data_IF_194696160402
#
_entry.id   IF_194696160402
#
_cell.length_a   1.000
_cell.length_b   1.000
_cell.length_c   1.000
_cell.angle_alpha   90.00
_cell.angle_beta   90.00
_cell.angle_gamma   90.00
#
_symmetry.space_group_name_H-M   'P 1'
#
loop_
_entity.id
_entity.type
_entity.pdbx_description
1 polymer ?
#
# COMPACT_ATOMS: atom_id res chain seq x y z
N UNK A 1 -1.54 4.92 -29.44
CA UNK A 1 -0.12 5.90 -28.28
C UNK A 1 -0.67 5.81 -26.91
N UNK A 2 -0.41 5.89 -25.94
CA UNK A 2 -0.60 5.68 -24.83
C UNK A 2 -1.85 6.92 -24.17
N UNK A 3 -2.37 6.83 -23.54
CA UNK A 3 -3.23 8.29 -23.36
C UNK A 3 -2.33 8.88 -22.42
N UNK A 4 -2.33 10.20 -22.18
CA UNK A 4 -1.74 11.18 -21.02
C UNK A 4 -2.20 12.14 -20.38
N UNK A 5 -2.11 11.86 -19.08
CA UNK A 5 -2.95 12.53 -17.91
C UNK A 5 -1.87 13.61 -17.34
N UNK A 6 -2.04 14.83 -17.54
CA UNK A 6 -0.84 15.91 -16.78
C UNK A 6 -1.96 16.41 -15.53
N UNK A 7 -1.10 16.04 -14.43
CA UNK A 7 -1.75 16.62 -13.09
C UNK A 7 -0.54 17.83 -12.70
N UNK A 8 -0.96 18.88 -12.46
CA UNK A 8 -0.52 19.85 -11.88
C UNK A 8 -0.25 20.15 -9.99
N UNK A 9 -1.63 19.67 -9.79
CA UNK A 9 -1.98 19.43 -8.07
C UNK A 9 -0.41 18.47 -7.74
N UNK A 10 -0.11 18.48 -6.16
CA UNK A 10 0.34 17.65 -5.83
C UNK A 10 1.58 18.37 -5.43
N UNK A 11 2.42 17.36 -4.54
CA UNK A 11 3.90 17.38 -3.83
C UNK A 11 4.90 16.57 -3.86
N UNK A 12 6.26 16.55 -4.08
CA UNK A 12 7.19 16.02 -4.45
C UNK A 12 8.34 16.15 -3.14
N UNK A 13 7.85 15.35 -2.34
CA UNK A 13 8.93 15.29 -0.68
C UNK A 13 9.89 14.56 -1.38
N UNK A 14 10.91 15.53 -1.83
CA UNK A 14 12.41 14.58 -1.72
C UNK A 14 13.30 14.29 -0.17
N UNK A 15 13.27 13.13 -0.13
CA UNK A 15 14.25 12.54 1.00
C UNK A 15 15.05 12.12 0.61
N UNK A 16 16.46 12.36 1.88
CA UNK A 16 17.78 10.80 1.38
C UNK A 16 17.25 10.09 1.23
N UNK A 17 18.15 9.12 1.37
CA UNK A 17 18.03 7.64 1.40
C UNK A 17 17.46 6.57 0.72
N UNK A 18 16.71 7.14 -0.58
CA UNK A 18 16.08 6.54 -1.64
C UNK A 18 16.95 5.01 -1.74
N UNK A 19 16.45 3.92 -2.11
CA UNK A 19 16.97 2.53 -2.23
C UNK A 19 17.61 2.79 -3.69
N UNK A 20 18.81 2.24 -3.38
CA UNK A 20 19.61 1.96 -4.53
C UNK A 20 19.03 0.82 -5.46
N UNK A 21 19.34 0.31 -6.88
CA UNK A 21 19.16 -0.90 -7.84
C UNK A 21 19.74 -1.52 -7.40
N UNK A 22 20.11 -1.98 -6.20
CA UNK A 22 20.64 -3.55 -5.78
C UNK A 22 20.13 -4.25 -4.54
N UNK A 23 20.65 -5.56 -4.69
CA UNK A 23 19.84 -6.36 -3.78
C UNK A 23 20.59 -6.56 -2.97
N UNK A 24 19.97 -6.69 -1.64
CA UNK A 24 20.75 -6.65 -0.43
C UNK A 24 20.79 -8.64 -0.06
N UNK A 25 21.30 -8.64 1.10
CA UNK A 25 21.50 -10.63 1.58
C UNK A 25 20.75 -10.28 2.60
N UNK A 26 20.29 -11.25 2.61
CA UNK A 26 18.25 -12.08 3.54
C UNK A 26 19.12 -13.21 4.21
N UNK A 27 18.85 -13.29 5.68
CA UNK A 27 19.08 -13.98 6.35
C UNK A 27 17.48 -14.81 6.12
N UNK A 28 17.54 -16.56 6.13
CA UNK A 28 16.07 -17.21 6.53
C UNK A 28 15.55 -16.75 7.18
N UNK A 29 14.60 -16.59 7.65
CA UNK A 29 13.63 -16.48 9.23
C UNK A 29 13.44 -17.95 9.90
N UNK A 30 13.18 -18.24 11.02
CA UNK A 30 12.75 -18.95 11.68
C UNK A 30 10.94 -19.15 12.01
N UNK A 31 10.57 -17.92 11.61
CA UNK A 31 9.43 -17.91 12.11
C UNK A 31 8.93 -16.40 11.26
N UNK A 32 7.51 -17.32 10.56
CA UNK A 32 6.61 -15.91 9.81
C UNK A 32 5.41 -15.51 10.25
N UNK A 33 4.62 -14.27 10.92
CA UNK A 33 3.70 -14.13 10.91
C UNK A 33 2.80 -13.61 10.10
N UNK A 34 1.49 -13.71 9.06
CA UNK A 34 0.57 -13.37 8.79
C UNK A 34 -0.37 -12.52 9.42
N UNK A 35 -0.78 -10.89 9.25
CA UNK A 35 -1.20 -10.24 10.06
C UNK A 35 -2.68 -9.99 9.22
N UNK A 36 -3.78 -9.87 9.88
CA UNK A 36 -5.21 -9.90 9.20
C UNK A 36 -5.36 -8.55 9.26
N UNK A 37 -5.02 -6.99 9.92
CA UNK A 37 -5.33 -5.73 9.83
C UNK A 37 -4.28 -5.67 8.59
N UNK A 38 -3.59 -6.10 8.09
CA UNK A 38 -3.37 -5.71 6.36
C UNK A 38 -4.66 -5.44 5.69
N UNK A 39 -5.41 -6.44 5.60
CA UNK A 39 -6.64 -6.43 4.75
C UNK A 39 -8.30 -5.57 4.80
N UNK A 40 -7.57 -4.19 4.96
CA UNK A 40 -8.99 -3.33 5.75
C UNK A 40 -10.29 -3.85 5.59
N UNK A 41 -11.17 -3.51 5.88
CA UNK A 41 -12.37 -4.30 6.18
C UNK A 41 -12.61 -5.82 6.37
N UNK A 42 -11.82 -6.53 6.99
CA UNK A 42 -11.82 -7.71 6.68
C UNK A 42 -12.45 -7.97 8.37
N UNK A 43 -12.77 -8.85 8.98
CA UNK A 43 -13.22 -9.51 10.06
C UNK A 43 -12.95 -11.02 9.90
N UNK A 44 -11.45 -11.89 10.34
CA UNK A 44 -10.76 -12.35 10.63
C UNK A 44 -11.52 -13.83 11.35
N UNK A 45 -11.79 -15.01 10.48
CA UNK A 45 -12.05 -16.10 11.56
C UNK A 45 -10.45 -17.39 11.35
N UNK A 46 -10.39 -17.24 12.13
CA UNK A 46 -9.16 -18.24 11.94
C UNK A 46 -9.53 -19.64 11.67
N UNK A 47 -9.16 -20.28 11.09
CA UNK A 47 -9.20 -21.41 10.78
C UNK A 47 -8.15 -22.58 10.58
N UNK A 48 -7.27 -22.29 11.74
CA UNK A 48 -6.38 -23.35 11.93
C UNK A 48 -6.45 -23.19 13.80
N UNK A 49 -5.40 -23.59 14.27
CA UNK A 49 -4.92 -23.84 15.05
C UNK A 49 -3.32 -24.48 15.86
N UNK A 50 -2.66 -23.75 17.01
CA UNK A 50 -1.45 -24.10 17.24
C UNK A 50 -1.14 -25.60 17.66
N UNK A 51 -0.24 -25.93 16.39
CA UNK A 51 0.42 -27.24 15.83
C UNK A 51 -0.24 -27.75 15.20
N UNK A 52 -0.93 -27.33 13.88
CA UNK A 52 -1.79 -27.86 13.32
C UNK A 52 0.03 -27.43 11.94
N UNK A 53 -0.24 -28.40 11.36
CA UNK A 53 0.59 -28.36 9.81
C UNK A 53 0.13 -27.74 8.73
N UNK A 54 0.50 -26.71 7.91
CA UNK A 54 0.12 -26.23 6.91
C UNK A 54 0.71 -26.07 5.90
N UNK A 55 0.30 -26.38 4.68
CA UNK A 55 1.37 -26.02 3.31
C UNK A 55 1.00 -24.88 3.09
N UNK A 56 2.45 -24.20 2.04
CA UNK A 56 2.22 -22.83 1.68
C UNK A 56 1.05 -22.90 0.36
N UNK A 57 0.35 -22.17 0.58
CA UNK A 57 -1.08 -22.00 0.08
C UNK A 57 -2.34 -22.37 0.74
N UNK A 58 -2.55 -23.58 2.00
CA UNK A 58 -3.18 -23.34 2.65
C UNK A 58 -3.82 -22.20 3.42
N UNK A 59 -5.42 -21.78 3.74
CA UNK A 59 -6.01 -20.98 4.27
C UNK A 59 -5.51 -21.21 5.85
N UNK A 60 -4.92 -19.76 6.43
CA UNK A 60 -4.95 -19.09 7.85
C UNK A 60 -6.00 -18.76 8.34
N UNK A 61 -6.80 -18.19 7.66
CA UNK A 61 -8.18 -17.07 8.48
C UNK A 61 -8.66 -16.86 7.03
N UNK A 62 -10.53 -16.82 6.92
CA UNK A 62 -11.16 -16.44 6.35
C UNK A 62 -11.81 -15.07 6.83
N UNK A 63 -12.83 -14.32 5.83
CA UNK A 63 -13.58 -13.46 6.25
C UNK A 63 -14.69 -13.58 7.02
N UNK A 64 -15.22 -13.36 7.53
CA UNK A 64 -16.01 -13.58 8.69
C UNK A 64 -17.83 -13.44 8.01
N UNK A 65 -17.45 -12.40 6.80
CA UNK A 65 -18.54 -11.63 6.46
C UNK A 65 -18.80 -12.27 4.98
N UNK A 66 -17.52 -13.16 4.89
CA UNK A 66 -17.85 -14.05 3.03
C UNK A 66 -16.94 -15.17 3.43
N UNK A 67 -16.98 -16.49 3.86
CA UNK A 67 -16.10 -17.28 4.35
C UNK A 67 -15.56 -18.17 2.98
N UNK A 68 -16.02 -17.46 1.75
CA UNK A 68 -15.38 -17.97 0.23
C UNK A 68 -13.83 -17.27 0.38
N UNK A 69 -13.99 -15.72 1.12
CA UNK A 69 -12.34 -15.15 1.30
C UNK A 69 -12.00 -15.61 2.06
N UNK A 70 -10.58 -16.47 2.01
CA UNK A 70 -9.43 -17.12 2.50
C UNK A 70 -8.09 -16.56 2.44
N UNK A 71 -7.22 -16.50 3.23
CA UNK A 71 -5.80 -16.06 3.02
C UNK A 71 -4.94 -16.70 3.36
N UNK A 72 -3.86 -16.96 2.86
CA UNK A 72 -3.24 -18.49 2.10
C UNK A 72 -2.25 -17.99 3.08
N UNK A 73 -1.10 -19.40 4.08
CA UNK A 73 0.02 -19.48 4.13
C UNK A 73 0.93 -18.98 2.82
N UNK A 74 2.12 -18.48 3.57
CA UNK A 74 3.32 -17.66 2.63
C UNK A 74 4.45 -19.27 2.70
N UNK A 75 4.08 -19.70 3.38
CA UNK A 75 5.74 -20.97 3.65
C UNK A 75 4.55 -22.21 3.92
N UNK A 76 5.19 -23.37 4.23
CA UNK A 76 4.97 -24.85 4.84
C UNK A 76 5.23 -24.89 5.97
N UNK A 77 4.81 -24.80 6.88
CA UNK A 77 5.08 -25.08 8.51
C UNK A 77 4.19 -25.63 9.64
N UNK A 78 4.37 -25.66 10.93
CA UNK A 78 3.59 -25.89 12.13
C UNK A 78 3.16 -24.60 12.05
N UNK A 79 1.76 -24.06 12.53
CA UNK A 79 1.14 -23.22 13.00
C UNK A 79 1.92 -22.77 14.77
N UNK A 80 2.65 -21.83 14.87
CA UNK A 80 3.52 -21.71 16.22
C UNK A 80 2.16 -21.08 17.82
N UNK A 81 1.41 -20.01 16.94
CA UNK A 81 1.21 -19.35 17.88
C UNK A 81 -0.47 -18.92 16.81
N UNK A 82 -1.88 -18.34 17.47
CA UNK A 82 -2.49 -17.76 17.07
C UNK A 82 -2.50 -16.29 18.08
N UNK A 83 -1.77 -15.44 17.95
CA UNK A 83 -2.14 -14.28 18.85
C UNK A 83 -3.45 -13.58 19.08
N UNK A 84 -3.50 -13.21 20.25
CA UNK A 84 -5.18 -12.41 20.45
C UNK A 84 -4.36 -11.22 21.14
N UNK A 85 -5.40 -10.12 20.56
CA UNK A 85 -5.34 -8.78 21.57
C UNK A 85 -6.47 -8.48 22.80
N UNK A 86 -6.88 -7.39 22.58
CA UNK A 86 -8.16 -6.80 23.43
C UNK A 86 -9.10 -7.94 22.54
N UNK A 87 -10.38 -7.85 23.41
CA UNK A 87 -11.55 -8.48 23.18
C UNK A 87 -11.41 -9.53 21.71
N UNK A 88 -10.07 -10.35 22.44
CA UNK A 88 -10.49 -11.62 21.65
C UNK A 88 -9.72 -11.12 19.98
N UNK A 89 -9.59 -9.88 19.57
CA UNK A 89 -9.08 -9.34 18.39
C UNK A 89 -8.14 -10.44 17.64
N UNK A 90 -7.58 -11.24 17.02
CA UNK A 90 -6.63 -11.71 16.31
C UNK A 90 -5.76 -10.74 16.22
N UNK A 91 -4.35 -10.32 16.18
CA UNK A 91 -3.39 -10.16 15.49
C UNK A 91 -2.35 -10.95 14.61
N UNK A 92 -2.06 -12.02 14.52
CA UNK A 92 -1.66 -12.10 13.42
C UNK A 92 -1.58 -14.05 14.24
N UNK A 93 -0.87 -14.76 13.16
CA UNK A 93 -0.76 -16.20 12.98
C UNK A 93 0.56 -16.29 12.40
N UNK A 94 1.24 -16.97 13.45
CA UNK A 94 2.75 -17.30 13.13
C UNK A 94 2.67 -18.93 13.01
N UNK A 95 3.73 -18.98 12.49
CA UNK A 95 4.42 -20.32 11.71
C UNK A 95 5.64 -20.75 11.60
N UNK A 96 6.09 -21.53 11.82
CA UNK A 96 7.51 -22.40 12.18
C UNK A 96 8.09 -22.93 10.84
N UNK A 97 8.47 -22.21 9.41
CA UNK A 97 8.74 -23.34 8.51
C UNK A 97 9.13 -24.58 8.42
N UNK A 98 8.63 -25.47 7.39
CA UNK A 98 9.72 -26.39 7.30
C UNK A 98 10.88 -26.69 7.05
N UNK A 99 11.50 -26.98 6.86
CA UNK A 99 13.22 -27.26 6.47
C UNK A 99 13.12 -27.36 4.45
N UNK A 100 12.22 -28.06 4.42
CA UNK A 100 11.44 -28.48 2.76
C UNK A 100 10.01 -27.82 2.87
N UNK A 101 9.85 -26.98 1.81
CA UNK A 101 8.88 -26.47 1.51
C UNK A 101 7.84 -27.05 0.61
N UNK A 102 7.01 -27.34 1.48
CA UNK A 102 5.79 -28.03 0.57
C UNK A 102 4.15 -27.16 0.36
N UNK A 103 3.85 -27.59 -1.01
CA UNK A 103 2.80 -26.59 -1.68
C UNK A 103 1.74 -27.00 -1.68
N UNK A 104 0.72 -26.59 -1.80
CA UNK A 104 -0.73 -26.71 -2.24
C UNK A 104 -1.04 -26.50 -3.58
N UNK A 105 -1.51 -27.50 -4.02
CA UNK A 105 -1.17 -27.52 -5.96
C UNK A 105 -2.89 -27.14 -6.50
N UNK A 106 -2.57 -26.23 -7.15
CA UNK A 106 -3.86 -25.65 -7.63
C UNK A 106 -4.05 -25.90 -9.07
N UNK A 107 -2.70 -26.35 -9.77
CA UNK A 107 -2.71 -26.68 -11.17
C UNK A 107 -2.38 -25.42 -12.09
N UNK A 108 -1.06 -25.55 -12.82
CA UNK A 108 -0.70 -24.83 -13.91
C UNK A 108 -2.00 -24.71 -14.48
N UNK A 109 -2.67 -23.11 -15.17
CA UNK A 109 -3.57 -22.95 -16.04
C UNK A 109 -3.31 -21.83 -16.94
N UNK A 110 -3.83 -21.84 -18.34
CA UNK A 110 -3.48 -21.25 -19.43
C UNK A 110 -4.68 -20.40 -19.51
N UNK A 111 -4.71 -19.07 -18.66
CA UNK A 111 -5.15 -17.67 -18.86
C UNK A 111 -6.39 -17.67 -19.57
N UNK A 112 -5.31 -17.89 -21.17
CA UNK A 112 -5.88 -17.25 -22.36
C UNK A 112 -7.32 -17.96 -22.70
N UNK A 113 -7.56 -19.61 -22.37
CA UNK A 113 -8.57 -20.58 -22.25
C UNK A 113 -9.79 -20.35 -21.14
N UNK A 114 -9.43 -18.90 -19.97
CA UNK A 114 -10.22 -19.07 -18.23
C UNK A 114 -11.17 -18.14 -18.82
N UNK A 115 -12.56 -18.61 -18.49
CA UNK A 115 -13.79 -17.37 -18.06
C UNK A 115 -13.18 -16.33 -16.98
N UNK A 116 -14.33 -15.16 -16.63
CA UNK A 116 -14.29 -14.43 -15.42
C UNK A 116 -14.82 -15.50 -14.03
N UNK A 117 -15.35 -16.54 -13.93
CA UNK A 117 -15.64 -16.97 -13.06
C UNK A 117 -14.37 -18.21 -13.06
N UNK A 118 -13.56 -18.64 -13.54
CA UNK A 118 -13.06 -19.36 -13.52
C UNK A 118 -11.86 -18.92 -12.60
N UNK A 119 -11.54 -17.72 -13.37
CA UNK A 119 -10.34 -16.86 -12.64
C UNK A 119 -10.79 -16.30 -11.36
N UNK A 120 -11.80 -15.66 -10.90
CA UNK A 120 -11.97 -15.16 -9.87
C UNK A 120 -12.23 -16.91 -8.43
N UNK A 121 -12.49 -18.22 -8.90
CA UNK A 121 -12.96 -19.13 -8.55
C UNK A 121 -11.21 -19.47 -7.81
N UNK A 122 -9.82 -19.78 -9.28
CA UNK A 122 -9.07 -20.19 -8.92
C UNK A 122 -8.05 -19.06 -7.37
N UNK A 123 -8.33 -17.86 -7.50
CA UNK A 123 -8.23 -16.82 -6.84
C UNK A 123 -8.64 -16.90 -5.08
N UNK A 124 -9.76 -17.16 -5.12
CA UNK A 124 -10.72 -17.92 -3.80
C UNK A 124 -10.13 -18.93 -3.46
N UNK A 125 -9.86 -19.97 -4.68
CA UNK A 125 -9.55 -21.55 -3.48
C UNK A 125 -7.85 -21.02 -3.25
N UNK A 126 -6.83 -20.16 -4.24
CA UNK A 126 -5.66 -19.79 -3.62
C UNK A 126 -5.51 -19.10 -2.71
N UNK A 127 -6.87 -18.57 -1.84
CA UNK A 127 -6.27 -17.63 -1.06
C UNK A 127 -6.03 -16.15 -1.46
N UNK A 128 -5.72 -15.45 -2.42
CA UNK A 128 -5.38 -14.05 -3.13
C UNK A 128 -6.37 -13.71 -3.05
N UNK A 129 -7.36 -14.25 -3.18
CA UNK A 129 -8.59 -12.97 -3.90
C UNK A 129 -8.80 -11.71 -2.47
N UNK A 130 -8.58 -11.85 -1.78
CA UNK A 130 -7.89 -10.79 -0.55
C UNK A 130 -7.53 -9.61 -0.76
N UNK A 131 -6.27 -9.90 -1.62
CA UNK A 131 -5.45 -8.73 -2.58
C UNK A 131 -5.91 -7.91 -3.61
N UNK A 132 -7.25 -8.10 -3.74
CA UNK A 132 -7.79 -7.25 -4.41
C UNK A 132 -9.09 -6.27 -3.46
N UNK A 133 -8.86 -5.08 -3.82
CA UNK A 133 -9.37 -3.90 -3.26
C UNK A 133 -10.56 -3.22 -4.11
N UNK A 134 -11.32 -2.80 -3.22
CA UNK A 134 -12.69 -1.77 -3.75
C UNK A 134 -12.82 -0.51 -3.31
N UNK A 135 -13.34 0.23 -4.20
CA UNK A 135 -13.64 1.85 -3.96
C UNK A 135 -15.17 1.62 -4.87
N UNK A 136 -15.93 2.28 -3.77
CA UNK A 136 -15.74 3.08 -2.49
C UNK A 136 -15.54 2.43 -1.65
N UNK A 137 -14.77 3.37 -0.45
CA UNK A 137 -14.70 1.78 0.87
C UNK A 137 -13.12 2.17 1.05
N UNK A 138 -12.52 1.60 0.45
CA UNK A 138 -11.16 1.37 0.44
C UNK A 138 -11.29 0.13 0.94
N UNK A 139 -11.29 -1.03 0.73
CA UNK A 139 -11.47 -2.41 1.81
C UNK A 139 -11.19 -3.63 0.65
N UNK A 140 -10.62 -4.53 1.28
CA UNK A 140 -11.01 -6.07 0.53
C UNK A 140 -11.98 -5.82 -0.18
N UNK A 141 -12.50 -6.42 -1.56
CA UNK A 141 -13.65 -6.66 -1.94
C UNK A 141 -13.88 -7.86 -1.84
N UNK A 142 -15.51 -8.45 -2.35
CA UNK A 142 -15.53 -9.42 -2.11
C UNK A 142 -16.26 -10.16 -3.63
N UNK A 143 -16.59 -11.67 -3.56
CA UNK A 143 -16.60 -12.50 -4.91
C UNK A 143 -17.87 -12.01 -5.82
N UNK A 144 -18.99 -11.47 -4.64
CA UNK A 144 -20.66 -11.30 -5.36
C UNK A 144 -20.81 -9.93 -6.13
N UNK A 145 -19.47 -8.73 -5.82
CA UNK A 145 -19.68 -7.93 -6.66
C UNK A 145 -18.98 -7.74 -7.80
N UNK A 146 -19.42 -7.13 -8.77
CA UNK A 146 -19.38 -6.22 -10.08
C UNK A 146 -18.38 -5.84 -9.96
N UNK A 147 -17.19 -5.48 -10.48
CA UNK A 147 -16.69 -4.27 -11.01
C UNK A 147 -16.97 -3.83 -12.37
N UNK A 148 -16.89 -2.35 -12.65
CA UNK A 148 -17.25 -1.33 -13.61
C UNK A 148 -15.74 -1.51 -13.86
N UNK A 149 -14.46 -1.73 -13.50
CA UNK A 149 -13.46 -1.46 -14.33
C UNK A 149 -12.34 -2.24 -13.15
N UNK A 150 -10.98 -2.47 -13.53
CA UNK A 150 -9.89 -3.10 -12.90
C UNK A 150 -9.07 -2.18 -12.73
N UNK A 151 -8.38 -1.25 -11.70
CA UNK A 151 -7.35 -0.52 -11.95
C UNK A 151 -5.97 -1.47 -10.95
N UNK A 152 -4.60 -0.94 -12.30
CA UNK A 152 -3.73 -1.48 -11.42
C UNK A 152 -2.56 -0.37 -11.51
N UNK A 153 -2.40 0.28 -10.38
CA UNK A 153 -0.97 1.67 -10.34
C UNK A 153 0.15 0.95 -10.28
N UNK A 154 0.82 1.27 -11.25
CA UNK A 154 2.61 0.71 -11.22
C UNK A 154 3.24 2.15 -11.10
N UNK A 155 2.93 3.00 -11.00
CA UNK A 155 3.57 4.59 -10.38
C UNK A 155 3.66 4.26 -8.89
N UNK A 156 4.66 4.57 -8.44
CA UNK A 156 5.10 5.09 -6.99
C UNK A 156 5.64 5.93 -6.89
N UNK A 157 5.12 7.16 -6.39
CA UNK A 157 5.90 8.42 -6.26
C UNK A 157 5.69 8.79 -4.71
N UNK A 158 5.15 8.27 -3.85
CA UNK A 158 5.09 8.89 -2.54
C UNK A 158 6.97 8.64 -1.49
N UNK A 159 7.15 9.75 -0.93
CA UNK A 159 8.56 9.43 -0.74
C UNK A 159 8.82 8.12 -0.24
N UNK A 160 10.24 7.92 -0.38
CA UNK A 160 11.30 7.19 -0.33
C UNK A 160 10.54 5.47 -0.80
N UNK A 161 9.28 5.50 -2.11
CA UNK A 161 8.63 4.23 -2.43
C UNK A 161 9.70 3.34 -3.04
N UNK A 162 9.26 2.31 -3.21
CA UNK A 162 10.19 1.30 -3.91
C UNK A 162 10.29 1.82 -5.86
N UNK A 163 10.91 1.62 -6.47
CA UNK A 163 10.80 1.60 -7.70
C UNK A 163 10.06 0.18 -8.54
N UNK A 164 8.83 0.43 -8.97
CA UNK A 164 8.36 -0.86 -9.45
C UNK A 164 9.12 -1.44 -10.88
N UNK A 165 9.84 -0.65 -11.50
CA UNK A 165 10.39 -1.87 -12.48
C UNK A 165 11.53 -2.27 -12.12
N UNK A 166 12.05 -1.86 -11.36
CA UNK A 166 13.44 -2.74 -10.80
C UNK A 166 12.86 -3.80 -9.82
N UNK A 167 11.32 -3.61 -9.57
CA UNK A 167 10.73 -5.03 -8.78
C UNK A 167 10.20 -6.02 -9.52
N UNK A 168 9.88 -5.09 -10.58
CA UNK A 168 8.93 -5.94 -11.98
C UNK A 168 10.34 -7.05 -12.23
N UNK A 169 11.54 -6.26 -12.28
CA UNK A 169 12.78 -7.34 -13.01
C UNK A 169 13.05 -8.79 -12.55
N UNK A 170 13.14 -9.61 -13.76
CA UNK A 170 12.86 -10.77 -13.91
C UNK A 170 11.23 -11.44 -13.55
N UNK A 171 10.41 -10.86 -13.13
CA UNK A 171 8.67 -11.45 -13.06
C UNK A 171 7.75 -10.50 -13.82
N UNK A 172 8.20 -10.32 -15.18
CA UNK A 172 7.25 -9.94 -16.19
C UNK A 172 6.48 -10.41 -16.57
N UNK A 173 6.98 -11.71 -17.05
CA UNK A 173 6.07 -12.69 -17.15
C UNK A 173 4.68 -13.02 -16.69
N UNK A 174 4.97 -13.05 -14.68
CA UNK A 174 4.06 -13.45 -14.33
C UNK A 174 3.23 -12.02 -14.17
N UNK A 175 3.90 -10.97 -14.05
CA UNK A 175 2.91 -10.00 -13.91
C UNK A 175 1.55 -9.62 -14.92
N UNK A 176 2.61 -10.00 -16.94
CA UNK A 176 1.60 -10.31 -18.12
C UNK A 176 0.47 -11.08 -17.62
N UNK A 177 0.78 -12.71 -16.96
CA UNK A 177 -0.15 -13.15 -16.44
C UNK A 177 -1.51 -13.26 -15.56
N UNK A 178 -0.80 -12.21 -14.65
CA UNK A 178 -1.60 -11.42 -13.97
C UNK A 178 -2.64 -10.65 -14.50
N UNK A 179 -2.11 -9.48 -15.52
CA UNK A 179 -3.04 -9.03 -16.08
C UNK A 179 -4.08 -9.31 -17.06
N UNK A 180 -3.54 -10.35 -17.72
CA UNK A 180 -4.34 -11.08 -18.56
C UNK A 180 -5.56 -11.87 -17.77
N UNK A 181 -5.23 -12.51 -16.27
CA UNK A 181 -6.33 -13.41 -15.85
C UNK A 181 -7.41 -11.87 -15.24
N UNK A 182 -6.58 -10.74 -14.60
CA UNK A 182 -7.75 -9.56 -14.49
C UNK A 182 -8.91 -8.89 -15.62
N UNK A 183 -8.56 -9.02 -16.77
CA UNK A 183 -8.89 -8.83 -18.52
C UNK A 183 -10.12 -9.32 -18.07
N UNK A 184 -10.39 -10.94 -17.56
CA UNK A 184 -11.50 -11.91 -18.01
C UNK A 184 -12.76 -11.25 -17.21
N UNK A 185 -12.20 -10.67 -16.18
CA UNK A 185 -13.23 -10.22 -15.28
C UNK A 185 -14.08 -8.72 -15.83
N UNK A 186 -12.75 -8.05 -15.92
CA UNK A 186 -13.20 -6.84 -16.05
C UNK A 186 -12.40 -5.77 -17.03
N UNK A 187 -12.62 -4.82 -17.45
CA UNK A 187 -11.89 -3.75 -18.05
C UNK A 187 -10.68 -3.53 -17.10
N UNK A 188 -8.89 -3.74 -17.80
CA UNK A 188 -7.90 -3.62 -16.87
C UNK A 188 -7.72 -2.02 -17.47
N UNK A 189 -7.17 -1.27 -16.34
CA UNK A 189 -6.53 0.13 -16.63
C UNK A 189 -5.18 -0.19 -16.39
N UNK A 190 -3.95 0.78 -16.46
CA UNK A 190 -2.72 -0.02 -15.97
C UNK A 190 -2.34 1.47 -16.09
N UNK A 191 -2.50 1.87 -15.01
CA UNK A 191 -1.38 4.04 -14.54
C UNK A 191 -0.16 3.48 -14.47
N UNK A 192 1.01 4.15 -15.26
CA UNK A 192 2.44 4.37 -15.25
C UNK A 192 2.68 6.09 -15.71
N UNK A 193 4.20 5.82 -15.38
CA UNK A 193 4.42 7.84 -14.67
C UNK A 193 5.26 7.39 -16.28
N UNK A 194 5.21 9.01 -16.73
CA UNK A 194 5.82 9.67 -17.79
C UNK A 194 7.37 9.07 -17.86
N UNK A 195 8.34 8.38 -17.04
CA UNK A 195 9.60 8.00 -16.60
C UNK A 195 9.66 6.32 -16.59
N UNK A 196 8.55 6.19 -16.47
CA UNK A 196 8.55 4.53 -16.33
C UNK A 196 8.93 4.46 -17.82
N UNK A 197 10.16 2.93 -18.34
CA UNK A 197 10.29 2.75 -19.62
C UNK A 197 10.13 1.58 -19.88
N UNK A 198 10.14 0.45 -19.16
CA UNK A 198 9.86 -0.65 -19.04
C UNK A 198 8.83 -1.17 -19.83
N UNK A 199 9.37 -2.16 -20.98
CA UNK A 199 8.23 -3.12 -21.96
C UNK A 199 7.23 -3.34 -21.58
N UNK A 200 7.47 -4.22 -20.44
CA UNK A 200 6.35 -4.80 -19.39
C UNK A 200 5.26 -4.24 -18.92
N UNK A 201 5.44 -2.74 -18.89
CA UNK A 201 4.74 -1.91 -18.57
C UNK A 201 4.15 -1.16 -19.49
N UNK A 202 5.04 -0.09 -20.25
CA UNK A 202 4.41 0.53 -21.79
C UNK A 202 3.90 -0.53 -22.59
N UNK A 203 4.14 -1.62 -23.31
CA UNK A 203 3.62 -2.89 -24.01
C UNK A 203 2.70 -3.62 -23.15
N UNK A 204 2.22 -3.28 -22.14
CA UNK A 204 1.20 -4.18 -21.49
C UNK A 204 0.47 -5.06 -22.54
N UNK A 205 0.23 -6.15 -22.88
CA UNK A 205 -1.14 -6.73 -23.03
C UNK A 205 -2.24 -6.76 -22.55
N UNK A 206 -3.71 -6.69 -23.07
CA UNK A 206 -5.22 -7.08 -22.46
C UNK A 206 -5.57 -5.88 -21.55
N UNK A 207 -4.83 -4.72 -21.31
CA UNK A 207 -4.86 -3.79 -20.06
C UNK A 207 -4.69 -2.64 -21.24
N UNK A 208 -5.61 -1.40 -21.11
CA UNK A 208 -5.29 0.37 -21.15
C UNK A 208 -4.73 0.26 -20.31
N UNK A 209 -3.16 0.92 -21.07
CA UNK A 209 -2.38 1.87 -20.24
C UNK A 209 -2.34 3.47 -20.36
N UNK A 210 -2.57 3.77 -19.42
CA UNK A 210 -2.84 5.32 -18.87
C UNK A 210 -1.23 5.75 -18.13
N UNK A 211 -0.55 7.08 -18.96
CA UNK A 211 0.21 7.91 -18.54
C UNK A 211 0.28 8.82 -17.52
N UNK A 212 0.59 8.53 -16.41
CA UNK A 212 0.72 10.00 -15.47
C UNK A 212 1.34 10.70 -15.13
N UNK A 213 1.85 12.10 -15.55
CA UNK A 213 2.69 12.81 -15.40
C UNK A 213 2.14 14.57 -14.41
N UNK A 214 3.23 14.31 -13.64
CA UNK A 214 2.75 14.88 -12.57
C UNK A 214 3.45 14.38 -10.75
N UNK A 215 3.22 15.16 -10.22
CA UNK A 215 3.68 15.29 -8.90
C UNK A 215 2.96 13.95 -7.95
N UNK A 216 3.64 13.88 -6.77
CA UNK A 216 3.05 12.78 -6.22
C UNK A 216 1.55 13.83 -5.33
N UNK A 217 0.33 13.08 -5.75
CA UNK A 217 0.07 11.87 -5.29
C UNK A 217 -0.61 11.12 -6.93
N UNK A 218 0.35 11.37 -7.95
CA UNK A 218 0.15 10.51 -9.45
C UNK A 218 -0.28 9.44 -9.50
N UNK A 219 0.75 8.74 -8.28
CA UNK A 219 0.96 7.18 -7.98
C UNK A 219 -0.18 6.34 -7.16
N UNK A 220 -1.42 7.38 -6.50
CA UNK A 220 -2.63 7.33 -5.93
C UNK A 220 -3.60 6.34 -6.95
N UNK A 221 -3.99 5.00 -6.56
CA UNK A 221 -4.64 4.57 -7.57
C UNK A 221 -6.41 5.39 -7.42
N UNK A 222 -6.52 5.94 -6.45
CA UNK A 222 -7.62 6.73 -6.27
C UNK A 222 -7.71 8.01 -7.40
N UNK A 223 -6.51 8.60 -7.39
CA UNK A 223 -6.31 9.75 -8.28
C UNK A 223 -6.77 9.56 -9.89
N UNK A 224 -5.74 7.99 -10.00
CA UNK A 224 -6.28 7.17 -11.48
C UNK A 224 -7.75 6.87 -11.57
N UNK A 225 -8.36 6.84 -10.65
CA UNK A 225 -9.69 6.54 -11.15
C UNK A 225 -10.41 7.57 -10.92
N UNK A 226 -10.21 8.50 -10.44
CA UNK A 226 -10.79 9.89 -10.49
C UNK A 226 -10.98 10.44 -11.62
N UNK A 227 -9.23 10.46 -12.65
CA UNK A 227 -9.54 11.04 -13.97
C UNK A 227 -9.71 10.24 -15.37
N UNK A 228 -9.68 8.60 -15.15
CA UNK A 228 -10.29 7.87 -15.83
C UNK A 228 -11.66 7.41 -16.22
N UNK A 229 -12.07 6.97 -14.90
CA UNK A 229 -13.59 6.68 -15.08
C UNK A 229 -14.03 6.98 -13.34
N UNK A 230 -14.09 7.77 -12.91
CA UNK A 230 -14.81 8.19 -11.61
C UNK A 230 -15.85 6.90 -10.57
N UNK A 231 -15.88 7.05 -9.84
CA UNK A 231 -16.73 6.02 -8.78
C UNK A 231 -17.98 7.02 -8.30
N UNK A 232 -19.09 6.65 -8.98
CA UNK A 232 -20.70 6.85 -8.57
C UNK A 232 -21.24 6.16 -7.41
N UNK A 233 -22.44 6.61 -6.58
CA UNK A 233 -22.93 5.46 -5.62
C UNK A 233 -23.75 4.63 -6.27
N UNK A 234 -23.16 3.87 -5.69
CA UNK A 234 -23.66 2.19 -6.53
C UNK A 234 -22.93 1.76 -7.77
N UNK A 235 -21.76 2.22 -8.25
CA UNK A 235 -20.88 1.98 -8.96
C UNK A 235 -19.51 1.25 -8.05
N UNK A 236 -18.79 0.23 -8.43
CA UNK A 236 -17.33 -0.37 -7.72
C UNK A 236 -16.55 -0.66 -8.79
N UNK A 237 -15.46 -0.42 -8.25
CA UNK A 237 -14.10 -0.28 -9.42
C UNK A 237 -13.06 -1.19 -8.12
N UNK A 238 -12.60 -1.97 -8.80
CA UNK A 238 -11.71 -2.67 -7.71
C UNK A 238 -10.12 -2.10 -8.28
N UNK A 239 -9.29 -2.46 -7.18
CA UNK A 239 -7.63 -1.91 -7.30
C UNK A 239 -7.39 -2.87 -6.85
N UNK A 240 -6.21 -3.04 -7.58
CA UNK A 240 -5.17 -4.06 -7.30
C UNK A 240 -4.01 -3.64 -7.54
N UNK A 241 -2.71 -4.17 -5.74
CA UNK A 241 -1.42 -3.55 -6.30
C UNK A 241 -0.59 -4.42 -7.05
N UNK A 242 0.36 -3.78 -7.96
CA UNK A 242 0.95 -4.55 -8.81
C UNK A 242 2.02 -5.74 -8.63
N UNK A 243 2.42 -5.44 -7.61
CA UNK A 243 3.08 -7.26 -6.88
C UNK A 243 1.68 -7.71 -6.52
N UNK A 244 0.73 -7.91 -6.19
CA UNK A 244 -0.72 -8.85 -5.89
C UNK A 244 -0.26 -9.17 -7.38
N UNK A 245 -0.67 -8.52 -8.97
CA UNK A 245 -0.80 -8.63 -9.98
C UNK A 245 0.11 -10.18 -10.66
N UNK A 246 1.51 -9.48 -9.82
CA UNK A 246 2.60 -10.80 -10.21
C UNK A 246 2.12 -12.27 -9.41
N UNK A 247 1.66 -12.02 -8.14
CA UNK A 247 1.25 -13.33 -7.07
C UNK A 247 0.02 -14.18 -8.10
N UNK A 248 -0.34 -13.40 -8.33
CA UNK A 248 -1.94 -13.96 -9.50
C UNK A 248 -1.21 -14.38 -10.96
N UNK A 249 0.07 -14.69 -11.62
CA UNK A 249 0.50 -14.54 -12.63
C UNK A 249 1.41 -15.72 -12.24
N UNK A 250 1.99 -15.70 -11.02
CA UNK A 250 2.42 -17.33 -10.58
C UNK A 250 1.70 -18.02 -10.21
N UNK A 251 0.65 -17.89 -9.68
CA UNK A 251 -0.51 -18.92 -9.34
C UNK A 251 -0.77 -19.60 -10.88
N UNK A 252 -1.23 -18.86 -11.92
CA UNK A 252 -1.40 -19.62 -13.18
C UNK A 252 -0.42 -20.08 -13.44
N UNK A 253 0.67 -19.73 -13.47
CA UNK A 253 2.11 -20.47 -14.38
C UNK A 253 2.76 -21.44 -13.80
N UNK A 254 2.38 -21.61 -11.84
CA UNK A 254 3.29 -22.75 -11.44
C UNK A 254 2.03 -23.31 -11.04
N UNK A 255 0.92 -23.18 -10.83
CA UNK A 255 -0.02 -23.49 -10.20
C UNK A 255 -0.04 -23.93 -8.25
N UNK A 256 0.92 -22.88 -7.93
CA UNK A 256 1.77 -22.37 -6.30
C UNK A 256 1.12 -21.14 -6.01
N UNK A 257 0.74 -21.17 -4.82
CA UNK A 257 0.52 -19.46 -3.90
C UNK A 257 2.41 -19.22 -3.30
N UNK A 258 3.03 -18.36 -4.00
CA UNK A 258 4.75 -17.71 -3.65
C UNK A 258 4.36 -16.71 -3.79
N UNK A 259 4.20 -15.92 -2.13
CA UNK A 259 3.70 -14.64 -1.81
C UNK A 259 5.50 -13.78 -1.52
N UNK A 260 6.17 -14.05 -2.52
CA UNK A 260 7.69 -13.30 -2.44
C UNK A 260 7.69 -12.10 -2.74
N UNK A 261 8.05 -11.23 -2.32
CA UNK A 261 7.57 -9.44 -2.87
C UNK A 261 9.21 -8.65 -2.48
N UNK A 262 9.61 -8.40 -4.10
CA UNK A 262 10.95 -7.32 -3.48
C UNK A 262 10.66 -5.98 -2.96
N UNK A 263 11.14 -5.76 -1.97
CA UNK A 263 10.93 -4.80 -1.02
C UNK A 263 11.97 -3.91 -0.56
N UNK A 264 11.88 -2.67 -0.68
CA UNK A 264 12.95 -1.35 -1.04
C UNK A 264 13.38 -0.93 0.68
N UNK A 265 14.40 -1.47 1.06
CA UNK A 265 15.02 -0.32 2.08
C UNK A 265 15.31 0.49 2.15
N UNK A 266 14.70 2.06 2.78
CA UNK A 266 15.21 3.21 2.28
C UNK A 266 14.84 3.76 3.44
N UNK A 267 15.58 5.41 3.37
CA UNK A 267 15.71 6.25 5.10
C UNK A 267 17.06 7.20 5.35
N UNK A 268 16.86 7.64 5.66
CA UNK A 268 18.93 8.31 6.51
C UNK A 268 19.15 7.72 7.15
N UNK A 269 18.68 6.82 7.94
CA UNK A 269 19.37 6.33 8.89
C UNK A 269 19.17 4.56 8.40
N UNK A 270 19.46 4.09 7.53
CA UNK A 270 19.91 3.20 6.90
C UNK A 270 21.10 2.51 6.38
N UNK A 271 22.06 2.36 7.19
CA UNK A 271 23.74 1.77 6.36
C UNK A 271 23.36 1.48 5.01
N UNK A 272 22.74 0.81 4.40
CA UNK A 272 22.83 0.20 3.12
C UNK A 272 21.58 0.23 2.63
N UNK A 273 20.81 1.34 1.83
CA UNK A 273 20.14 1.11 0.59
C UNK A 273 20.02 0.09 -0.35
N UNK A 274 18.61 -0.30 -0.57
CA UNK A 274 18.82 -1.63 -1.58
C UNK A 274 17.51 -2.11 -1.46
N UNK A 275 17.69 -3.36 -2.10
CA UNK A 275 15.79 -4.22 -2.15
C UNK A 275 16.41 -6.13 -1.83
N UNK A 276 15.41 -6.28 -0.80
CA UNK A 276 15.30 -7.40 -0.10
C UNK A 276 13.96 -8.05 -1.26
N UNK A 277 14.62 -9.51 -1.44
CA UNK A 277 12.89 -10.75 -1.89
C UNK A 277 12.81 -11.25 -0.78
N UNK A 278 12.18 -11.02 -0.38
CA UNK A 278 10.74 -11.47 1.50
C UNK A 278 9.45 -12.15 0.93
N UNK A 279 9.72 -13.13 1.60
CA UNK A 279 8.18 -13.89 1.92
C UNK A 279 7.24 -12.82 2.91
N UNK A 280 5.84 -12.44 2.40
CA UNK A 280 5.13 -11.73 3.54
C UNK A 280 5.13 -12.36 4.36
N UNK A 281 5.36 -11.81 5.53
CA UNK A 281 5.39 -12.43 7.06
C UNK A 281 6.40 -12.21 7.47
N UNK A 282 7.60 -12.15 6.90
CA UNK A 282 8.94 -12.00 7.24
C UNK A 282 9.52 -10.99 8.51
N UNK A 283 9.82 -11.15 9.51
CA UNK A 283 10.23 -10.57 10.65
C UNK A 283 11.50 -9.42 10.14
N UNK A 284 10.71 -8.08 10.40
CA UNK A 284 11.97 -6.39 9.89
C UNK A 284 12.90 -7.25 11.01
N UNK A 285 13.38 -7.41 11.70
CA UNK A 285 13.97 -7.43 12.78
C UNK A 285 15.44 -8.34 11.55
N UNK A 286 15.09 -8.87 11.07
CA UNK A 286 16.19 -9.80 10.48
C UNK A 286 16.71 -9.00 9.16
N UNK A 287 15.82 -8.48 8.30
CA UNK A 287 15.73 -7.81 7.08
C UNK A 287 16.56 -6.26 7.54
N UNK A 288 16.58 -6.41 8.98
CA UNK A 288 17.27 -4.66 9.37
C UNK A 288 18.34 -5.03 10.04
N UNK A 289 18.80 -5.94 10.57
CA UNK A 289 19.82 -6.73 11.49
C UNK A 289 21.19 -5.93 10.69
N UNK A 290 22.48 -5.54 11.69
CA UNK A 290 22.92 -4.64 11.24
C UNK A 290 22.93 -3.88 10.34
N UNK A 291 21.61 -3.03 9.66
CA UNK A 291 21.79 -2.09 8.75
C UNK A 291 21.07 -0.89 9.24
N UNK A 292 20.94 -0.63 10.18
CA UNK A 292 20.45 0.39 11.08
C UNK A 292 21.77 1.41 11.48
N UNK A 293 21.37 3.13 10.95
CA UNK A 293 22.64 3.46 11.53
C UNK A 293 22.71 3.98 12.86
N UNK A 294 23.82 4.37 13.79
CA UNK A 294 23.94 4.41 14.92
C UNK A 294 23.86 5.98 15.25
N UNK A 295 23.48 6.49 16.44
CA UNK A 295 23.56 7.68 16.64
C UNK A 295 22.56 8.48 17.31
N UNK A 296 21.37 8.12 16.76
CA UNK A 296 20.27 8.26 17.37
C UNK A 296 19.24 7.73 17.06
N UNK A 297 18.26 8.04 17.83
CA UNK A 297 16.76 7.07 17.76
C UNK A 297 15.93 7.17 16.47
N UNK A 298 15.52 6.20 16.12
CA UNK A 298 15.29 5.49 14.96
C UNK A 298 13.57 5.13 14.85
N UNK A 299 13.16 6.06 14.09
CA UNK A 299 11.64 5.56 13.63
C UNK A 299 11.78 4.29 12.60
N UNK A 300 11.27 3.23 13.05
CA UNK A 300 11.05 2.04 11.20
C UNK A 300 9.55 2.42 11.01
N UNK A 301 9.16 2.40 9.92
CA UNK A 301 8.35 2.33 9.29
C UNK A 301 8.00 0.91 8.57
N UNK A 302 6.91 0.20 8.03
CA UNK A 302 6.68 -0.91 7.63
C UNK A 302 5.37 0.05 6.61
N UNK A 303 6.08 0.88 5.24
CA UNK A 303 5.99 1.10 4.48
C UNK A 303 6.42 2.98 3.95
N UNK A 304 5.84 3.68 3.45
CA UNK A 304 6.73 5.28 3.44
C UNK A 304 6.29 5.97 3.95
N UNK A 305 6.79 7.12 4.84
CA UNK A 305 6.64 8.16 5.64
C UNK A 305 5.42 9.02 5.56
N UNK A 306 4.40 8.81 4.48
CA UNK A 306 3.26 9.53 4.90
C UNK A 306 1.86 8.22 4.93
N UNK A 307 2.13 7.13 4.46
CA UNK A 307 1.23 6.09 4.89
C UNK A 307 1.40 4.56 5.55
N UNK A 308 2.92 4.66 5.82
CA UNK A 308 3.78 3.60 6.65
C UNK A 308 3.08 3.56 7.68
N UNK A 309 2.73 2.35 8.56
CA UNK A 309 3.11 1.82 9.92
C UNK A 309 4.02 1.95 10.81
N UNK A 310 4.40 2.88 11.64
CA UNK A 310 5.33 2.50 12.58
C UNK A 310 5.55 0.69 13.43
N UNK A 311 6.49 0.59 12.93
CA UNK A 311 7.22 -0.83 13.24
C UNK A 311 7.76 -0.97 14.19
N UNK A 312 7.57 -2.09 15.48
CA UNK A 312 8.08 -2.44 16.48
C UNK A 312 9.09 -3.67 16.11
N UNK A 313 10.05 -4.44 17.32
CA UNK A 313 10.33 -5.55 17.60
C UNK A 313 9.85 -6.87 16.84
N UNK A 314 8.55 -7.09 16.67
CA UNK A 314 7.82 -8.07 16.36
C UNK A 314 6.99 -7.68 15.11
N UNK A 315 7.32 -6.39 14.39
CA UNK A 315 6.87 -6.52 12.93
C UNK A 315 7.17 -7.44 12.11
N UNK A 316 6.07 -7.14 10.90
CA UNK A 316 6.82 -8.09 10.02
C UNK A 316 6.56 -7.87 8.35
N UNK A 317 6.67 -8.16 7.67
CA UNK A 317 6.61 -7.51 6.00
C UNK A 317 5.18 -8.03 6.22
N UNK A 318 4.37 -6.84 6.02
CA UNK A 318 3.08 -6.84 5.67
C UNK A 318 2.68 -7.61 3.86
N UNK A 319 1.15 -7.67 4.08
CA UNK A 319 0.80 -8.18 2.74
C UNK A 319 1.02 -7.10 0.95
N UNK A 320 0.51 -5.55 1.49
CA UNK A 320 0.58 -5.06 0.96
C UNK A 320 2.21 -3.98 0.89
N UNK A 321 2.87 -4.32 1.99
CA UNK A 321 4.67 -3.28 2.20
C UNK A 321 5.39 -3.62 0.85
N UNK A 322 6.03 -2.60 0.09
CA UNK A 322 6.69 -2.45 -0.27
C UNK A 322 7.75 -1.77 -0.16
N UNK A 323 8.01 -1.07 0.62
CA UNK A 323 8.97 -0.69 1.18
C UNK A 323 9.03 -0.71 3.17
N UNK A 324 10.49 -0.27 2.97
CA UNK A 324 10.65 -0.08 4.81
C UNK A 324 11.20 1.12 4.90
N UNK A 325 11.02 2.00 5.56
CA UNK A 325 11.55 2.98 5.86
C UNK A 325 11.99 3.49 6.94
N UNK A 326 13.43 3.68 7.28
CA UNK A 326 14.03 4.34 8.37
C UNK A 326 14.63 5.83 8.38
N UNK A 327 13.86 6.90 9.31
CA UNK A 327 14.15 7.94 9.32
C UNK A 327 14.40 8.36 11.17
N UNK A 328 14.84 9.32 11.03
CA UNK A 328 15.31 9.95 12.83
C UNK A 328 14.18 9.98 13.67
N UNK A 329 14.18 9.60 14.48
CA UNK A 329 12.91 9.83 15.86
C UNK A 329 12.88 11.56 16.07
N UNK A 330 13.82 12.22 16.06
CA UNK A 330 13.71 13.33 16.37
C UNK A 330 13.63 14.16 17.82
N UNK A 331 13.56 12.89 18.80
CA UNK A 331 13.15 13.01 20.31
C UNK A 331 14.76 13.62 20.74
N UNK A 332 15.55 13.46 20.11
CA UNK A 332 16.91 14.00 20.97
C UNK A 332 17.03 15.65 20.82
N UNK A 333 16.07 16.09 19.68
CA UNK A 333 16.73 17.34 19.46
C UNK A 333 15.95 18.34 20.06
N UNK A 334 16.38 19.12 20.42
CA UNK A 334 16.49 20.95 21.64
C UNK A 334 16.36 21.74 20.94
N UNK A 335 15.35 22.40 20.66
CA UNK A 335 15.41 23.80 19.77
C UNK A 335 15.50 24.96 20.27
N UNK A 336 15.94 25.75 21.02
CA UNK A 336 15.71 27.14 21.56
C UNK A 336 15.38 27.88 20.85
N UNK A 337 14.40 28.61 20.86
CA UNK A 337 13.55 29.61 19.53
C UNK A 337 13.21 28.46 18.67
N UNK A 338 13.42 27.91 17.81
CA UNK A 338 13.32 27.01 16.56
C UNK A 338 12.48 27.88 15.61
N UNK A 339 11.55 28.36 16.15
CA UNK A 339 10.28 29.18 14.91
C UNK A 339 10.90 30.79 14.67
N UNK A 340 12.44 30.99 15.36
CA UNK A 340 13.09 32.15 14.80
C UNK A 340 14.39 32.01 14.03
N UNK A 341 14.60 30.68 13.56
CA UNK A 341 15.78 29.92 12.97
C UNK A 341 15.68 29.87 11.47
N UNK A 342 16.93 30.62 10.82
CA UNK A 342 16.72 30.32 9.01
C UNK A 342 16.09 29.36 8.44
N UNK A 343 16.17 27.80 9.24
CA UNK A 343 16.07 26.11 9.12
C UNK A 343 16.64 26.21 7.66
N UNK A 344 17.92 26.71 7.30
CA UNK A 344 18.51 25.87 5.71
C UNK A 344 18.52 24.27 5.37
N UNK A 345 18.07 23.71 6.40
CA UNK A 345 17.73 22.20 6.16
C UNK A 345 16.49 21.28 6.19
N UNK A 346 15.72 22.47 6.65
CA UNK A 346 14.15 22.19 6.51
C UNK A 346 13.53 22.14 5.81
N UNK A 347 12.46 21.51 5.02
CA UNK A 347 11.22 21.51 3.98
C UNK A 347 10.48 22.48 4.66
N UNK A 348 9.85 23.45 3.54
CA UNK A 348 9.01 24.48 3.48
C UNK A 348 8.15 24.56 2.46
N UNK A 349 6.73 23.92 1.98
CA UNK A 349 6.03 24.12 1.77
C UNK A 349 5.01 25.61 1.26
N UNK A 350 5.55 26.17 2.75
CA UNK A 350 5.15 27.92 2.17
C UNK A 350 6.30 29.04 1.82
N UNK A 351 7.24 28.48 1.91
CA UNK A 351 8.22 29.14 1.50
C UNK A 351 8.59 30.38 2.43
N UNK A 352 8.80 29.62 3.65
CA UNK A 352 8.66 30.40 5.75
C UNK A 352 10.12 30.50 5.47
N UNK A 353 10.71 29.29 4.81
CA UNK A 353 12.32 29.01 5.35
C UNK A 353 12.75 29.53 3.31
N UNK A 354 14.45 29.24 3.94
CA UNK A 354 15.08 30.44 2.35
C UNK A 354 15.81 28.49 2.09
N UNK A 355 15.46 27.57 2.54
CA UNK A 355 15.37 26.05 1.53
C UNK A 355 15.00 26.36 -0.33
N UNK A 356 13.54 27.18 -0.16
CA UNK A 356 12.95 27.02 -1.40
C UNK A 356 14.07 27.55 -2.50
N UNK A 357 15.19 28.16 -2.21
CA UNK A 357 16.44 29.38 -2.98
C UNK A 357 17.40 27.73 -2.83
N UNK A 358 17.48 26.83 -2.57
CA UNK A 358 18.44 25.86 -2.76
C UNK A 358 18.04 24.49 -4.25
N UNK A 359 17.09 25.06 -4.70
CA UNK A 359 16.88 24.22 -5.66
C UNK A 359 16.35 23.00 -5.25
N UNK A 360 16.57 22.07 -6.28
CA UNK A 360 16.01 20.64 -6.06
C UNK A 360 17.21 20.04 -5.32
N UNK A 361 16.72 19.17 -3.86
CA UNK A 361 17.50 19.63 -2.46
C UNK A 361 16.93 18.31 -2.10
N UNK A 362 18.17 16.94 -1.59
CA UNK A 362 17.03 15.61 -0.69
C UNK A 362 16.89 16.45 0.89
N UNK A 363 15.48 16.09 1.35
CA UNK A 363 16.22 16.45 2.96
C UNK A 363 16.36 15.36 3.55
N UNK A 364 16.96 15.61 5.18
CA UNK A 364 17.15 14.61 6.24
C UNK A 364 15.93 15.22 6.83
N UNK A 365 14.35 14.39 6.87
CA UNK A 365 13.44 14.99 8.10
C UNK A 365 13.21 13.93 8.87
N UNK A 366 12.93 14.26 10.07
CA UNK A 366 12.70 13.59 11.20
C UNK A 366 11.33 13.48 11.44
N UNK A 367 10.85 12.57 12.12
CA UNK A 367 9.10 12.40 12.69
C UNK A 367 8.80 13.23 13.75
N UNK A 368 9.56 14.13 13.92
CA UNK A 368 8.82 15.26 14.86
C UNK A 368 7.66 16.25 13.95
N UNK A 369 6.34 16.19 14.80
CA UNK A 369 5.68 16.99 14.69
C UNK A 369 5.53 18.82 14.97
N UNK A 370 5.91 19.33 13.84
CA UNK A 370 6.17 20.54 13.70
C UNK A 370 5.13 21.30 13.83
N UNK A 371 5.08 21.59 14.94
CA UNK A 371 2.93 22.73 15.20
C UNK A 371 2.93 21.95 16.18
N UNK A 372 1.65 22.52 16.63
CA UNK A 372 0.77 21.88 17.57
C UNK A 372 -1.26 21.66 16.71
N UNK A 373 -1.66 20.65 17.44
CA UNK A 373 -3.07 20.25 16.92
C UNK A 373 -4.03 21.25 17.32
N UNK A 374 -4.90 21.51 16.26
CA UNK A 374 -5.72 22.52 16.31
C UNK A 374 -6.85 22.70 16.11
N UNK A 375 -8.03 23.18 16.44
CA UNK A 375 -9.06 23.07 15.57
C UNK A 375 -9.03 23.29 13.86
N UNK A 376 -9.97 22.90 12.80
CA UNK A 376 -9.38 22.35 11.67
C UNK A 376 -9.78 23.84 11.08
N UNK A 377 -8.75 24.76 10.50
CA UNK A 377 -9.15 25.64 10.18
C UNK A 377 -8.88 25.71 8.03
N UNK A 378 -9.92 26.31 7.47
CA UNK A 378 -9.83 26.02 6.46
C UNK A 378 -9.13 26.99 5.52
N UNK A 379 -7.60 26.80 4.58
CA UNK A 379 -6.41 27.38 4.60
C UNK A 379 -6.67 27.35 2.87
N UNK A 380 -7.50 26.23 2.49
CA UNK A 380 -7.67 25.66 1.26
C UNK A 380 -6.06 25.31 0.30
N UNK A 381 -5.10 24.79 1.27
CA UNK A 381 -3.65 24.17 1.16
C UNK A 381 -3.89 22.79 1.03
N UNK A 382 -5.07 22.39 1.19
CA UNK A 382 -5.67 20.48 0.62
C UNK A 382 -5.59 20.69 -1.01
N UNK A 383 -6.33 21.85 -1.75
CA UNK A 383 -6.50 22.24 -2.77
C UNK A 383 -5.30 22.35 -3.57
N UNK A 384 -4.18 22.40 -3.05
CA UNK A 384 -2.47 22.20 -3.90
C UNK A 384 -2.20 21.42 -3.71
N UNK A 385 -2.50 19.84 -2.92
CA UNK A 385 -2.00 18.94 -3.25
C UNK A 385 -3.04 17.62 -3.73
N UNK A 386 -4.26 17.92 -3.70
CA UNK A 386 -5.16 16.96 -4.07
C UNK A 386 -5.50 17.34 -5.28
N UNK A 387 -4.88 15.86 -6.21
CA UNK A 387 -5.63 16.09 -7.85
C UNK A 387 -6.25 15.90 -8.44
N UNK A 388 -7.66 15.91 -7.28
CA UNK A 388 -8.57 15.20 -7.21
C UNK A 388 -9.76 16.63 -7.74
N UNK A 389 -11.07 16.25 -8.37
CA UNK A 389 -12.32 17.56 -8.50
C UNK A 389 -13.22 16.76 -7.48
N UNK A 390 -12.61 17.29 -6.38
CA UNK A 390 -13.50 16.94 -5.27
C UNK A 390 -13.14 18.02 -4.31
N UNK A 391 -13.63 18.58 -3.09
CA UNK A 391 -14.14 19.64 -2.20
C UNK A 391 -13.01 19.37 -0.92
N UNK A 392 -11.88 19.00 -0.93
CA UNK A 392 -11.18 18.31 0.44
C UNK A 392 -11.40 18.48 1.44
N UNK A 393 -11.55 20.34 1.90
CA UNK A 393 -11.45 21.00 3.40
C UNK A 393 -13.06 20.47 3.51
N UNK A 394 -13.76 20.78 2.85
CA UNK A 394 -15.16 20.80 3.12
C UNK A 394 -15.86 19.04 3.24
N UNK A 395 -15.25 18.15 2.84
CA UNK A 395 -15.58 16.76 3.01
C UNK A 395 -15.02 16.30 4.29
N UNK A 396 -13.53 16.65 4.85
CA UNK A 396 -12.88 16.48 6.05
C UNK A 396 -14.46 16.96 7.34
N UNK A 397 -14.64 18.36 6.91
CA UNK A 397 -15.28 18.65 7.68
C UNK A 397 -16.99 18.13 7.75
N UNK A 398 -17.42 17.73 6.83
CA UNK A 398 -18.77 17.01 6.69
C UNK A 398 -18.82 15.70 7.03
N UNK A 399 -17.48 15.26 7.11
CA UNK A 399 -17.18 13.31 7.89
C UNK A 399 -16.95 13.78 9.47
N UNK A 400 -16.10 15.10 9.67
CA UNK A 400 -16.53 15.15 11.44
C UNK A 400 -17.63 16.02 12.05
N UNK A 401 -18.71 16.16 11.11
CA UNK A 401 -19.90 16.56 11.39
C UNK A 401 -20.89 15.91 11.31
N UNK A 402 -20.79 14.54 10.67
CA UNK A 402 -20.82 13.45 10.87
C UNK A 402 -22.75 13.07 9.72
N UNK A 403 -22.57 14.73 8.71
CA UNK A 403 -23.14 14.48 7.52
C UNK A 403 -22.78 13.82 6.40
N UNK A 404 -23.74 12.83 6.49
CA UNK A 404 -22.91 11.43 5.48
C UNK A 404 -23.44 12.14 4.17
N UNK A 405 -25.29 12.94 3.85
CA UNK A 405 -25.47 13.40 2.66
C UNK A 405 -24.64 14.28 2.11
N UNK A 406 -23.45 15.31 2.86
CA UNK A 406 -22.76 16.05 2.42
C UNK A 406 -21.52 15.87 2.24
N UNK A 407 -21.32 14.56 2.69
CA UNK A 407 -20.12 13.24 2.56
C UNK A 407 -20.44 13.20 0.96
N UNK A 408 -21.99 12.60 0.80
CA UNK A 408 -21.97 12.00 -0.60
C UNK A 408 -21.48 12.91 -2.04
N UNK A 409 -22.41 14.30 -1.41
CA UNK A 409 -22.09 15.43 -2.40
C UNK A 409 -20.95 16.12 -2.90
N UNK A 410 -19.87 15.43 -1.63
CA UNK A 410 -18.41 15.81 -1.84
C UNK A 410 -17.36 15.08 -2.40
N UNK A 411 -17.99 14.13 -2.64
CA UNK A 411 -17.06 12.97 -3.59
C UNK A 411 -16.43 12.06 -2.88
N UNK A 412 -17.19 11.46 -1.43
CA UNK A 412 -16.68 10.63 -0.65
C UNK A 412 -16.15 9.11 -1.18
N UNK A 413 -17.00 8.79 -1.96
CA UNK A 413 -16.80 7.67 -3.07
C UNK A 413 -16.00 7.71 -3.54
N UNK A 414 -14.98 8.49 -3.90
CA UNK A 414 -13.61 8.56 -4.51
C UNK A 414 -12.83 8.90 -4.24
N UNK A 415 -12.74 8.74 -2.70
CA UNK A 415 -11.12 9.02 -2.05
C UNK A 415 -11.09 7.73 -1.29
N UNK A 416 -9.70 7.52 -1.02
CA UNK A 416 -9.21 6.52 -0.26
C UNK A 416 -8.03 7.14 0.75
N UNK A 417 -8.50 6.90 2.42
CA UNK A 417 -7.56 7.58 2.87
C UNK A 417 -5.88 8.29 2.55
N UNK A 418 -5.21 6.84 1.80
CA UNK A 418 -3.92 7.89 1.31
C UNK A 418 -3.53 9.17 0.41
N UNK A 419 -5.55 9.15 -0.23
CA UNK A 419 -5.34 10.83 -1.18
C UNK A 419 -4.92 11.95 0.01
N UNK A 420 -5.64 11.51 1.17
CA UNK A 420 -5.11 13.12 1.89
C UNK A 420 -3.97 12.93 3.25
N UNK A 421 -3.06 11.74 2.52
CA UNK A 421 -1.73 11.62 2.96
C UNK A 421 -0.99 13.06 2.91
N UNK A 422 -0.79 13.82 1.83
CA UNK A 422 -0.13 14.49 1.32
C UNK A 422 -0.69 16.10 2.19
N UNK A 423 -1.83 15.79 1.97
CA UNK A 423 -3.21 17.20 2.48
C UNK A 423 -2.90 17.08 4.16
N UNK A 424 -2.80 15.67 4.81
CA UNK A 424 -2.08 15.80 5.82
C UNK A 424 -0.18 16.26 6.61
N UNK A 425 0.25 15.93 5.17
CA UNK A 425 1.56 16.67 5.67
C UNK A 425 1.33 18.42 5.88
N UNK A 426 0.63 18.56 4.50
CA UNK A 426 0.59 20.40 4.34
C UNK A 426 0.37 20.57 5.73
N UNK A 427 -0.97 20.28 6.24
CA UNK A 427 -2.47 20.61 7.28
C UNK A 427 -1.91 21.57 8.27
N UNK A 428 -1.81 23.05 8.42
CA UNK A 428 -1.46 23.56 9.47
C UNK A 428 -2.60 23.51 10.88
N UNK A 429 -3.48 22.36 11.27
CA UNK A 429 -4.66 22.37 11.95
C UNK A 429 -3.72 20.75 12.96
N UNK A 430 -2.80 20.16 12.01
CA UNK A 430 -2.25 18.65 12.07
C UNK A 430 -3.40 17.67 12.58
N UNK A 431 -4.55 17.60 11.82
CA UNK A 431 -5.47 17.33 12.03
C UNK A 431 -5.40 15.47 11.20
N UNK A 432 -5.38 14.42 11.85
CA UNK A 432 -5.04 13.20 11.58
C UNK A 432 -5.73 12.79 10.16
N UNK A 433 -5.98 13.36 9.03
CA UNK A 433 -6.62 13.45 8.24
C UNK A 433 -7.24 11.65 7.16
N UNK A 434 -6.05 11.09 7.33
CA UNK A 434 -5.90 9.69 7.29
C UNK A 434 -6.80 8.92 7.86
N UNK A 435 -6.78 9.13 9.37
CA UNK A 435 -7.88 8.30 10.22
C UNK A 435 -9.33 8.88 10.06
N UNK A 436 -9.36 9.76 9.90
CA UNK A 436 -10.68 10.86 9.69
C UNK A 436 -11.29 10.24 8.34
N UNK A 437 -10.70 10.40 7.18
CA UNK A 437 -10.97 9.65 6.16
C UNK A 437 -11.22 7.83 6.32
N UNK A 438 -10.72 7.42 7.04
CA UNK A 438 -11.08 6.12 7.52
C UNK A 438 -12.08 5.85 8.32
N UNK A 439 -12.51 6.50 8.97
CA UNK A 439 -13.90 6.53 9.96
C UNK A 439 -15.14 7.07 9.10
N UNK A 440 -14.98 8.06 8.55
CA UNK A 440 -16.00 8.26 7.27
C UNK A 440 -16.35 7.10 6.64
N UNK A 441 -15.58 6.89 5.43
CA UNK A 441 -15.52 5.29 4.87
C UNK A 441 -16.02 4.14 5.54
N UNK A 442 -15.64 3.84 6.84
CA UNK A 442 -16.46 2.93 7.63
C UNK A 442 -17.94 2.86 7.80
N UNK A 443 -17.94 4.12 8.73
CA UNK A 443 -19.13 4.81 8.75
C UNK A 443 -20.23 4.79 7.70
N UNK A 444 -20.22 5.00 6.19
CA UNK A 444 -20.89 5.12 4.79
C UNK A 444 -21.05 3.91 4.54
N UNK A 445 -19.85 2.97 5.15
CA UNK A 445 -20.03 1.36 4.21
C UNK A 445 -21.10 0.76 5.27
N UNK A 446 -21.27 1.12 6.70
CA UNK A 446 -22.68 0.84 7.63
C UNK A 446 -23.73 1.05 7.30
N UNK A 447 -23.79 2.15 6.62
CA UNK A 447 -25.07 3.04 6.44
C UNK A 447 -25.76 2.40 5.24
N UNK A 448 -24.85 1.80 4.06
CA UNK A 448 -24.95 1.21 2.58
C UNK A 448 -25.35 -0.06 2.87
N UNK A 449 -24.78 -1.18 4.19
CA UNK A 449 -24.83 -1.93 3.86
C UNK A 449 -26.28 -3.15 4.09
#
# INVERSE_FOLDING_TARGET
MANVIKLRKGLDINLTGRAQEQMLPMISPTEYAVVPDDFPGLTPKVTVREGDHVRAGDPLFVDKGCTEVSFASPVSGTVTAVERGERRKVLRVKIAPDAQQEYADFGVKDVAGLTADNVKESLLQAGLFGYINQLPYAVATRPDTAPKAIFVSALRDKPLQGDFEYELNGQEKDFQTGLTALSKIAKVYLGIGAKQTETALTAAKDVEVTVFDGPCPAGNVSVQVNHIDPVNKGEVVWTVDPTAVIFFGRLFNTGKVNLTRRVAIAGSMVKQTGYVDVLVGTPLSLILAGNIADGCHVRILNGNPLTGVIANDESVIGAHTSEVTLIPEGDDVHEMFGWMLPRFKDFSTSRSYFTWLQGKKAYNLDARLKGGERHMIMSGEYDSVLPMDIYGEYLIKSILSGNIDSQEQLGIYEVSPEDFALAEFVDSSKLPLQKIVREGLDILRKENA
#
